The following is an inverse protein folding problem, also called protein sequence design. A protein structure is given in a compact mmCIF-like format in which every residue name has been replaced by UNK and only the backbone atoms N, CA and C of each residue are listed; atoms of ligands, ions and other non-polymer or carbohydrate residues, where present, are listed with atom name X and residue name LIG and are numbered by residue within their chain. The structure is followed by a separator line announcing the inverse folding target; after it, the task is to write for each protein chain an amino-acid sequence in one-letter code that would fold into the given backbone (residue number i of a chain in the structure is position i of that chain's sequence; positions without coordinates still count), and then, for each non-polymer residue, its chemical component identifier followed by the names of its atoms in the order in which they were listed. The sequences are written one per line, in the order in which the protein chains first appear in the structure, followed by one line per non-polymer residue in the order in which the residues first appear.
data_IF_583645670618
#
_entry.id   IF_583645670618
#
_cell.length_a   1.000
_cell.length_b   1.000
_cell.length_c   1.000
_cell.angle_alpha   90.00
_cell.angle_beta   90.00
_cell.angle_gamma   90.00
#
_symmetry.space_group_name_H-M   'P 1'
#
loop_
_entity.id
_entity.type
_entity.pdbx_description
1 polymer ?
#
# COMPACT_ATOMS: atom_id res chain seq x y z
N UNK A 1 -36.22 8.48 3.84
CA UNK A 1 -35.37 9.04 3.14
C UNK A 1 -33.80 9.29 3.56
N UNK A 2 -34.12 9.12 5.52
CA UNK A 2 -32.87 9.56 6.25
C UNK A 2 -31.84 8.23 6.74
N UNK A 3 -32.11 7.33 6.17
CA UNK A 3 -31.27 6.12 6.53
C UNK A 3 -29.94 5.57 5.73
N UNK A 4 -30.37 5.67 4.12
CA UNK A 4 -29.75 5.32 3.30
C UNK A 4 -28.69 6.50 3.41
N UNK A 5 -28.23 7.72 3.86
CA UNK A 5 -27.37 8.35 3.29
C UNK A 5 -26.46 8.41 5.04
N UNK A 6 -26.88 7.95 6.08
CA UNK A 6 -26.37 7.48 7.60
C UNK A 6 -25.40 5.71 6.96
N UNK A 7 -26.13 5.02 6.26
CA UNK A 7 -25.38 3.87 5.95
C UNK A 7 -24.30 4.77 5.00
N UNK A 8 -24.25 5.14 3.99
CA UNK A 8 -22.96 5.90 3.41
C UNK A 8 -22.16 6.51 3.94
N UNK A 9 -22.79 7.40 4.62
CA UNK A 9 -21.54 8.31 5.46
C UNK A 9 -20.61 7.54 6.24
N UNK A 10 -21.16 6.20 6.99
CA UNK A 10 -20.69 5.31 7.57
C UNK A 10 -19.59 4.22 6.93
N UNK A 11 -20.11 3.89 6.01
CA UNK A 11 -19.05 3.11 5.15
C UNK A 11 -18.16 4.02 4.71
N UNK A 12 -18.58 5.17 4.08
CA UNK A 12 -17.14 6.22 3.83
C UNK A 12 -15.91 6.38 5.05
N UNK A 13 -16.63 6.77 6.04
CA UNK A 13 -15.70 6.84 7.26
C UNK A 13 -14.82 5.75 7.43
N UNK A 14 -15.83 4.68 7.42
CA UNK A 14 -14.92 3.43 7.84
C UNK A 14 -13.95 2.73 6.56
N UNK A 15 -14.07 3.17 5.15
CA UNK A 15 -13.21 3.11 3.99
C UNK A 15 -11.92 4.54 4.73
N UNK A 16 -12.31 5.47 5.04
CA UNK A 16 -11.30 6.47 5.48
C UNK A 16 -10.34 6.01 6.39
N UNK A 17 -11.20 5.61 7.09
CA UNK A 17 -9.92 5.08 8.87
C UNK A 17 -9.51 4.00 8.55
N UNK A 18 -9.97 2.60 7.82
CA UNK A 18 -9.34 1.57 7.18
C UNK A 18 -7.82 2.27 6.14
N UNK A 19 -7.96 2.82 5.39
CA UNK A 19 -7.26 3.64 4.06
C UNK A 19 -6.08 4.68 4.87
N UNK A 20 -6.63 5.15 5.89
CA UNK A 20 -5.46 6.14 7.11
C UNK A 20 -4.92 4.94 7.85
N UNK A 21 -5.60 4.55 8.73
CA UNK A 21 -5.08 3.74 9.71
C UNK A 21 -3.85 2.37 8.84
N UNK A 22 -4.16 1.57 7.82
CA UNK A 22 -3.63 0.67 7.41
C UNK A 22 -2.16 1.53 6.60
N UNK A 23 -2.50 2.72 5.85
CA UNK A 23 -1.50 3.09 5.23
C UNK A 23 -0.51 4.01 6.62
N UNK A 24 -1.09 4.60 7.35
CA UNK A 24 0.03 5.03 8.55
C UNK A 24 0.93 3.72 9.15
N UNK A 25 0.58 2.67 9.62
CA UNK A 25 0.71 1.63 10.12
C UNK A 25 1.50 0.91 9.10
N UNK A 26 1.80 0.74 7.82
CA UNK A 26 2.44 0.48 6.62
C UNK A 26 3.90 0.94 6.67
N UNK A 27 3.55 2.77 6.73
CA UNK A 27 4.47 3.87 6.75
C UNK A 27 5.33 3.50 8.03
N UNK A 28 4.91 3.35 8.96
CA UNK A 28 5.50 3.12 10.33
C UNK A 28 6.62 1.63 10.26
N UNK A 29 5.85 0.62 9.65
CA UNK A 29 7.02 -0.59 9.86
C UNK A 29 7.71 -0.53 8.33
N UNK A 30 7.42 -0.01 7.31
CA UNK A 30 8.47 0.17 6.01
C UNK A 30 10.10 1.67 6.51
N UNK A 31 9.29 1.95 7.51
CA UNK A 31 10.89 3.04 7.61
C UNK A 31 12.12 2.66 7.91
N UNK A 32 12.42 1.27 8.81
CA UNK A 32 13.45 0.97 8.81
C UNK A 32 14.37 0.59 7.75
N UNK A 33 13.24 -0.09 6.84
CA UNK A 33 14.13 -0.71 5.47
C UNK A 33 14.75 1.11 4.67
N UNK A 34 13.65 2.08 4.63
CA UNK A 34 13.85 2.96 4.18
C UNK A 34 15.50 3.81 4.44
N UNK A 35 15.23 3.95 5.49
CA UNK A 35 16.73 4.01 6.72
C UNK A 35 17.42 3.37 6.02
N UNK A 36 17.67 1.72 6.00
CA UNK A 36 18.44 1.33 5.72
C UNK A 36 19.01 1.51 3.96
N UNK A 37 18.09 1.56 2.76
CA UNK A 37 18.23 1.64 1.67
C UNK A 37 18.86 2.87 1.49
N UNK A 38 18.63 3.82 2.15
CA UNK A 38 19.73 5.38 1.94
C UNK A 38 21.46 5.20 2.21
N UNK A 39 21.33 4.21 3.17
CA UNK A 39 23.11 3.79 2.84
C UNK A 39 23.96 3.37 1.83
N UNK A 40 22.70 2.57 0.92
CA UNK A 40 23.08 1.61 -0.13
C UNK A 40 22.88 2.91 -1.75
N UNK A 41 23.14 4.05 -1.39
CA UNK A 41 23.08 4.64 -2.66
C UNK A 41 21.74 5.30 -3.68
N UNK A 42 21.80 6.21 -4.05
CA UNK A 42 20.26 7.11 -4.91
C UNK A 42 19.53 6.05 -5.65
N UNK A 43 20.23 4.77 -6.25
CA UNK A 43 19.43 4.14 -6.95
C UNK A 43 18.38 3.30 -6.13
N UNK A 44 19.25 2.19 -5.05
CA UNK A 44 18.55 1.79 -3.89
C UNK A 44 17.39 2.00 -2.87
N UNK A 45 17.72 3.46 -3.16
CA UNK A 45 16.89 4.53 -2.32
C UNK A 45 15.40 5.20 -3.39
N UNK A 46 15.50 5.25 -4.42
CA UNK A 46 14.64 5.17 -5.02
C UNK A 46 13.61 4.32 -5.19
N UNK A 47 14.15 2.63 -5.49
CA UNK A 47 13.49 1.59 -5.48
C UNK A 47 12.84 1.46 -3.80
N UNK A 48 13.50 1.70 -3.01
CA UNK A 48 12.98 1.95 -1.75
C UNK A 48 11.58 3.05 -1.48
N UNK A 49 11.83 3.95 -2.05
CA UNK A 49 10.88 4.99 -2.29
C UNK A 49 9.38 4.15 -2.85
N UNK A 50 10.10 3.86 -4.15
CA UNK A 50 8.51 3.33 -5.05
C UNK A 50 8.06 2.08 -4.23
N UNK A 51 8.41 1.01 -3.86
CA UNK A 51 8.17 -0.04 -2.99
C UNK A 51 7.27 0.50 -2.22
N UNK A 52 8.06 1.67 -0.83
CA UNK A 52 7.04 1.56 -0.17
C UNK A 52 5.73 2.64 -0.62
N UNK A 53 5.92 3.75 -1.48
CA UNK A 53 4.27 3.92 -2.24
C UNK A 53 3.47 2.97 -2.63
N UNK A 54 4.28 1.98 -3.27
CA UNK A 54 3.45 0.95 -3.84
C UNK A 54 2.43 0.11 -2.60
N UNK A 55 3.09 -0.41 -1.11
CA UNK A 55 2.93 -0.43 -0.24
C UNK A 55 1.68 0.04 0.67
N UNK A 56 1.91 1.59 0.71
CA UNK A 56 0.52 2.58 1.25
C UNK A 56 -0.44 2.47 0.17
N UNK A 57 -0.49 2.61 -1.30
CA UNK A 57 -1.08 2.40 -2.17
C UNK A 57 -1.98 1.49 -1.52
N UNK A 58 -1.67 0.39 -1.20
CA UNK A 58 -2.82 -1.05 -1.25
C UNK A 58 -3.86 -0.44 0.06
N UNK A 59 -3.50 -0.11 1.28
CA UNK A 59 -4.68 0.32 2.30
C UNK A 59 -5.35 1.26 1.58
N UNK A 60 -4.61 2.53 1.09
CA UNK A 60 -5.61 3.12 0.62
C UNK A 60 -6.52 3.15 -0.46
N UNK A 61 -6.10 2.25 -1.23
CA UNK A 61 -6.93 1.67 -2.40
C UNK A 61 -8.00 0.77 -1.72
N UNK A 62 -7.75 -0.44 -0.65
CA UNK A 62 -8.58 -0.96 -0.21
C UNK A 62 -9.74 0.04 0.59
N UNK A 63 -9.26 0.80 1.51
CA UNK A 63 -10.59 2.24 2.23
C UNK A 63 -11.18 2.97 0.76
N UNK A 64 -10.63 3.12 -0.36
CA UNK A 64 -11.58 3.35 -1.43
C UNK A 64 -12.23 2.20 -1.31
N UNK A 65 -12.03 1.17 -2.15
CA UNK A 65 -13.10 -0.04 -2.18
C UNK A 65 -13.90 0.23 -1.14
N UNK A 66 -14.06 0.26 -0.08
CA UNK A 66 -14.98 0.09 1.44
C UNK A 66 -15.94 1.64 0.77
N UNK A 67 -15.33 2.56 0.65
CA UNK A 67 -16.38 3.84 0.44
C UNK A 67 -16.80 3.54 -0.91
N UNK A 68 -16.62 3.05 -1.60
CA UNK A 68 -16.65 3.49 -3.12
C UNK A 68 -18.71 2.58 -3.38
N UNK A 69 -19.03 2.82 -4.01
CA UNK A 69 -20.55 2.58 -4.73
C UNK A 69 -20.17 0.71 -5.25
N UNK A 70 -20.75 0.16 -5.34
CA UNK A 70 -20.73 -1.53 -5.52
C UNK A 70 -20.44 -2.06 -6.84
N UNK A 71 -20.25 -0.64 -8.32
CA UNK A 71 -20.47 -0.79 -9.52
C UNK A 71 -18.30 -0.47 -9.51
N UNK A 72 -17.68 0.12 -8.29
CA UNK A 72 -16.42 0.82 -8.87
C UNK A 72 -15.29 -0.24 -7.82
N UNK A 73 -15.86 -0.59 -6.49
CA UNK A 73 -15.50 -1.03 -5.39
C UNK A 73 -14.61 -2.38 -5.94
N UNK A 74 -14.63 -3.16 -7.23
CA UNK A 74 -13.70 -4.22 -8.03
C UNK A 74 -12.30 -3.62 -8.63
N UNK A 75 -12.85 -2.11 -9.21
CA UNK A 75 -11.30 -1.66 -9.59
C UNK A 75 -10.83 -1.57 -8.36
N UNK A 76 -10.81 -0.72 -7.57
CA UNK A 76 -9.72 -0.40 -6.30
C UNK A 76 -9.51 -1.81 -5.42
N UNK A 77 -9.67 -2.95 -5.76
CA UNK A 77 -9.73 -4.00 -5.27
C UNK A 77 -8.53 -4.39 -6.36
N UNK A 78 -8.46 -4.19 -7.60
CA UNK A 78 -8.10 -4.85 -8.56
C UNK A 78 -6.66 -3.97 -8.32
N UNK A 79 -6.86 -2.72 -8.07
CA UNK A 79 -5.48 -1.94 -8.03
C UNK A 79 -4.46 -2.23 -6.82
N UNK A 80 -5.26 -2.81 -5.50
CA UNK A 80 -4.48 -3.25 -4.86
C UNK A 80 -4.01 -4.52 -4.75
N UNK A 81 -4.79 -5.22 -5.91
CA UNK A 81 -3.91 -6.43 -6.13
C UNK A 81 -3.20 -6.38 -6.95
N UNK A 82 -2.87 -5.35 -7.67
CA UNK A 82 -2.02 -5.32 -8.84
C UNK A 82 -0.62 -4.43 -8.38
N UNK A 83 -0.57 -3.55 -7.44
CA UNK A 83 -0.06 -3.11 -6.58
C UNK A 83 1.14 -4.26 -5.67
N UNK A 84 0.43 -5.30 -5.35
CA UNK A 84 0.81 -6.04 -4.29
C UNK A 84 1.52 -7.46 -5.30
N UNK A 85 1.34 -7.47 -6.53
CA UNK A 85 1.86 -8.52 -7.52
C UNK A 85 2.75 -7.59 -7.63
N UNK A 86 2.73 -6.52 -8.10
CA UNK A 86 4.32 -5.50 -8.07
C UNK A 86 5.21 -5.86 -7.33
N UNK A 87 4.26 -5.60 -6.29
CA UNK A 87 5.60 -5.69 -5.13
C UNK A 87 6.12 -7.07 -4.84
N UNK A 88 5.28 -8.19 -5.37
CA UNK A 88 5.59 -9.55 -5.17
C UNK A 88 6.91 -9.96 -6.35
N UNK A 89 6.75 -9.32 -7.44
CA UNK A 89 7.91 -9.10 -8.70
C UNK A 89 8.98 -8.86 -8.50
N UNK A 90 9.20 -7.76 -8.08
CA UNK A 90 10.37 -6.60 -7.32
C UNK A 90 11.02 -7.30 -6.21
N UNK A 91 10.46 -7.69 -5.22
CA UNK A 91 10.88 -7.92 -3.88
C UNK A 91 11.71 -9.21 -4.28
N UNK A 92 12.00 -10.46 -5.18
CA UNK A 92 13.04 -11.43 -5.51
C UNK A 92 14.46 -10.82 -6.21
N UNK A 93 14.06 -9.36 -6.81
CA UNK A 93 15.57 -8.59 -7.43
C UNK A 93 15.90 -8.16 -6.26
N UNK A 94 15.38 -7.76 -4.86
CA UNK A 94 16.19 -6.99 -3.66
C UNK A 94 16.52 -7.85 -3.08
N UNK A 95 15.89 -9.50 -2.99
CA UNK A 95 16.59 -10.24 -2.44
C UNK A 95 17.49 -11.05 -2.77
N UNK A 96 17.72 -11.24 -3.91
CA UNK A 96 18.86 -11.85 -4.68
C UNK A 96 20.05 -10.55 -4.32
N UNK A 97 19.96 -9.52 -4.22
CA UNK A 97 21.04 -8.71 -3.83
C UNK A 97 21.18 -8.85 -2.66
N UNK A 98 20.33 -9.07 -1.43
CA UNK A 98 20.62 -9.37 -0.21
C UNK A 98 21.28 -10.97 0.23
N UNK A 99 20.69 -11.71 -0.87
CA UNK A 99 21.68 -13.35 -1.03
C UNK A 99 23.12 -13.09 -1.77
N UNK A 100 23.21 -11.92 -2.44
CA UNK A 100 24.65 -11.82 -3.04
C UNK A 100 25.41 -11.38 -2.17
N UNK A 101 25.07 -10.80 -1.45
CA UNK A 101 25.83 -9.49 -0.13
C UNK A 101 26.13 -10.70 0.88
N UNK A 102 25.41 -11.44 1.72
CA UNK A 102 25.51 -12.34 2.34
C UNK A 102 26.70 -13.26 2.19
N UNK A 103 27.40 -13.70 0.86
CA UNK A 103 28.50 -14.44 0.32
C UNK A 103 29.63 -13.94 0.58
#
# INVERSE_FOLDING_TARGET
MGEATRGDRVRSLAGLAVGAGGSLVTAISILPAVVSAAGWGAGTLLLAMLLSALLIAVPVSLGLAIASPRGTRWRWAAVAVAALVVVLVLRPAVGSLDVLWLG
#
